data_IF_700185262666
#
_entry.id   IF_700185262666
#
_cell.length_a   1.000
_cell.length_b   1.000
_cell.length_c   1.000
_cell.angle_alpha   90.00
_cell.angle_beta   90.00
_cell.angle_gamma   90.00
#
_symmetry.space_group_name_H-M   'P 1'
#
loop_
_entity.id
_entity.type
_entity.pdbx_description
1 polymer ?
#
# COMPACT_ATOMS: atom_id res chain seq x y z
N UNK A 1 -4.41 -14.97 -24.08
CA UNK A 1 -5.03 -12.98 -22.95
C UNK A 1 -5.22 -11.94 -23.50
N UNK A 2 -6.63 -11.28 -23.31
CA UNK A 2 -6.32 -10.23 -23.89
C UNK A 2 -5.59 -9.10 -23.49
N UNK A 3 -5.03 -8.51 -24.06
CA UNK A 3 -3.75 -7.29 -24.05
C UNK A 3 -4.65 -5.80 -23.35
N UNK A 4 -5.88 -5.93 -23.34
CA UNK A 4 -7.26 -4.60 -22.81
C UNK A 4 -6.24 -4.39 -21.29
N UNK A 5 -6.15 -2.89 -21.25
CA UNK A 5 -5.47 -2.47 -19.74
C UNK A 5 -6.61 -2.50 -19.25
N UNK A 6 -6.23 -3.33 -18.13
CA UNK A 6 -7.16 -3.88 -16.53
C UNK A 6 -6.23 -3.07 -15.42
N UNK A 7 -7.59 -3.03 -14.35
CA UNK A 7 -6.91 -2.55 -13.10
C UNK A 7 -5.95 -3.79 -12.37
N UNK A 8 -5.04 -3.44 -12.05
CA UNK A 8 -3.97 -3.90 -10.97
C UNK A 8 -3.52 -3.78 -9.69
N UNK A 9 -3.70 -4.21 -8.97
CA UNK A 9 -3.67 -4.22 -7.56
C UNK A 9 -2.59 -4.36 -6.70
N UNK A 10 -1.30 -3.82 -6.00
CA UNK A 10 -0.49 -4.12 -5.53
C UNK A 10 -1.04 -3.78 -3.94
N UNK A 11 -0.60 -4.73 -3.00
CA UNK A 11 -1.13 -4.69 -1.48
C UNK A 11 0.36 -4.89 -0.95
N UNK A 12 0.84 -4.30 0.16
CA UNK A 12 1.94 -4.63 1.01
C UNK A 12 1.61 -4.60 2.47
N UNK A 13 2.31 -5.81 3.29
CA UNK A 13 2.00 -5.91 4.58
C UNK A 13 3.29 -5.32 4.72
N UNK A 14 3.06 -4.18 5.79
CA UNK A 14 4.34 -3.34 6.66
C UNK A 14 4.11 -3.44 7.96
N UNK A 15 5.47 -4.25 8.25
CA UNK A 15 5.50 -3.77 10.60
C UNK A 15 5.97 -2.91 10.52
N UNK A 16 5.63 -1.29 11.08
CA UNK A 16 5.94 -0.28 11.14
C UNK A 16 5.57 0.90 11.92
N UNK A 17 5.73 1.64 12.97
CA UNK A 17 4.84 2.99 13.19
C UNK A 17 4.40 3.72 12.37
N UNK A 18 3.34 4.18 12.83
CA UNK A 18 2.12 4.65 11.65
C UNK A 18 3.28 5.72 10.93
N UNK A 19 4.25 6.63 11.99
CA UNK A 19 5.09 7.62 10.94
C UNK A 19 5.98 6.82 9.89
N UNK A 20 6.45 5.49 10.09
CA UNK A 20 7.41 4.55 9.80
C UNK A 20 6.40 4.47 7.90
N UNK A 21 5.13 4.00 8.27
CA UNK A 21 4.67 3.66 7.36
C UNK A 21 3.85 4.29 6.46
N UNK A 22 3.97 6.11 6.98
CA UNK A 22 3.57 7.48 6.31
C UNK A 22 5.06 7.62 5.34
N UNK A 23 6.27 7.78 5.89
CA UNK A 23 7.57 8.20 5.02
C UNK A 23 7.83 6.93 4.22
N UNK A 24 7.35 5.48 4.09
CA UNK A 24 7.04 4.59 3.23
C UNK A 24 6.77 4.93 2.22
N UNK A 25 4.93 4.97 2.00
CA UNK A 25 4.10 5.64 1.21
C UNK A 25 4.43 6.77 0.72
N UNK A 26 4.91 7.93 1.24
CA UNK A 26 5.45 9.00 0.93
C UNK A 26 6.59 8.66 -0.52
N UNK A 27 7.53 8.19 0.08
CA UNK A 27 8.44 7.25 -1.00
C UNK A 27 7.88 6.31 -2.22
N UNK A 28 7.13 5.43 -1.62
CA UNK A 28 6.50 4.53 -3.20
C UNK A 28 5.87 5.70 -3.65
N UNK A 29 5.47 6.82 -3.24
CA UNK A 29 4.55 7.85 -4.03
C UNK A 29 5.69 8.57 -5.12
N UNK A 30 6.69 9.07 -4.43
CA UNK A 30 8.00 9.71 -5.17
C UNK A 30 8.74 8.56 -5.72
N UNK A 31 8.49 7.18 -5.79
CA UNK A 31 9.20 6.59 -6.86
C UNK A 31 8.48 6.36 -8.43
N UNK A 32 7.19 6.28 -7.97
CA UNK A 32 5.97 5.93 -8.85
C UNK A 32 5.34 7.79 -9.73
N UNK A 33 6.19 8.44 -9.20
CA UNK A 33 5.91 9.88 -10.01
C UNK A 33 6.58 9.88 -10.63
N UNK A 34 6.31 10.00 -12.04
CA UNK A 34 7.32 10.68 -12.76
C UNK A 34 7.75 11.37 -12.94
N UNK A 35 6.59 13.13 -12.59
CA UNK A 35 7.13 14.15 -12.06
C UNK A 35 6.41 14.97 -10.93
N UNK A 36 7.36 14.99 -10.03
CA UNK A 36 6.64 15.26 -8.08
C UNK A 36 6.77 16.38 -8.10
N UNK A 37 6.78 17.39 -9.02
CA UNK A 37 6.61 19.20 -8.98
C UNK A 37 5.39 19.47 -10.04
N UNK A 38 4.63 18.65 -10.30
CA UNK A 38 3.42 18.99 -11.48
C UNK A 38 2.06 19.46 -10.55
N UNK A 39 1.42 20.63 -11.09
CA UNK A 39 0.51 20.98 -10.77
C UNK A 39 -1.30 19.70 -10.63
N UNK A 40 -1.58 20.41 -9.62
CA UNK A 40 -2.91 19.50 -9.06
C UNK A 40 -3.53 20.01 -9.97
N UNK A 41 -4.59 19.07 -10.64
CA UNK A 41 -4.75 17.28 -10.45
C UNK A 41 -3.81 16.76 -10.74
N UNK A 42 -3.00 15.31 -9.92
CA UNK A 42 -1.82 14.47 -10.72
C UNK A 42 -2.50 13.63 -11.87
N UNK A 43 -1.99 13.76 -12.62
CA UNK A 43 -2.67 12.98 -13.81
C UNK A 43 -2.00 11.30 -14.19
N UNK A 44 -1.26 11.25 -12.88
CA UNK A 44 -1.21 9.79 -12.85
C UNK A 44 -2.24 8.75 -12.82
N UNK A 45 -2.34 7.36 -13.55
CA UNK A 45 -3.78 6.58 -13.55
C UNK A 45 -3.71 5.56 -12.26
N UNK A 46 -2.95 5.99 -11.11
CA UNK A 46 -2.62 5.35 -9.89
C UNK A 46 -3.29 6.26 -8.82
N UNK A 47 -3.53 5.35 -8.34
CA UNK A 47 -3.93 5.83 -6.57
C UNK A 47 -2.59 5.21 -5.47
N UNK A 48 -2.81 5.21 -3.59
CA UNK A 48 -2.18 4.55 -3.12
C UNK A 48 -3.11 4.97 -1.62
N UNK A 49 -3.62 3.79 -1.04
CA UNK A 49 -4.04 4.21 -0.19
C UNK A 49 -3.61 3.49 0.95
N UNK A 50 -3.99 3.76 2.17
CA UNK A 50 -2.83 3.06 3.41
C UNK A 50 -3.93 2.94 4.40
N UNK A 51 -3.91 1.71 5.16
CA UNK A 51 -5.20 1.22 5.98
C UNK A 51 -4.64 0.64 7.37
N UNK A 52 -4.75 0.94 8.89
CA UNK A 52 -4.18 0.17 9.65
C UNK A 52 -5.06 -0.90 9.93
N UNK A 53 -4.48 -2.08 10.74
CA UNK A 53 -5.03 -3.71 10.67
C UNK A 53 -5.37 -3.84 12.30
N UNK A 54 -5.74 -2.27 12.81
CA UNK A 54 -6.87 -1.83 13.58
C UNK A 54 -8.05 -1.96 13.14
N UNK A 55 -8.10 -1.82 11.99
CA UNK A 55 -9.15 -1.44 11.19
C UNK A 55 -9.86 -2.40 10.60
N UNK A 56 -11.53 -2.92 11.58
CA UNK A 56 -12.58 -4.39 10.94
C UNK A 56 -12.72 -3.80 9.81
N UNK A 57 -12.39 -3.10 8.92
CA UNK A 57 -12.84 -3.07 7.29
C UNK A 57 -11.38 -3.31 6.79
N UNK A 58 -10.44 -3.06 7.25
CA UNK A 58 -9.11 -3.21 6.25
C UNK A 58 -8.90 -4.59 6.86
N UNK A 59 -9.17 -5.33 7.98
CA UNK A 59 -8.69 -6.88 7.83
C UNK A 59 -9.72 -7.59 7.09
N UNK A 60 -10.75 -7.21 7.30
CA UNK A 60 -11.98 -7.91 6.09
C UNK A 60 -11.42 -7.98 5.21
N UNK A 61 -11.04 -6.88 4.43
CA UNK A 61 -10.37 -6.77 2.98
C UNK A 61 -9.14 -7.34 2.26
N UNK A 62 -8.37 -7.18 3.65
CA UNK A 62 -7.50 -7.68 3.69
C UNK A 62 -6.55 -8.97 4.28
N UNK A 63 -7.78 -10.82 4.17
CA UNK A 63 -6.99 -11.89 4.67
C UNK A 63 -5.94 -12.16 4.99
N UNK A 64 -5.14 -11.81 3.81
CA UNK A 64 -4.17 -12.42 3.61
C UNK A 64 -2.92 -11.91 3.72
N UNK A 65 -2.83 -10.47 4.21
CA UNK A 65 -2.44 -9.55 4.98
C UNK A 65 -2.60 -9.39 6.29
N UNK A 66 -3.62 -10.18 6.99
CA UNK A 66 -3.54 -10.71 8.49
C UNK A 66 -3.19 -11.73 8.88
N UNK A 67 -3.13 -12.85 7.73
CA UNK A 67 -2.77 -14.42 7.80
C UNK A 67 -1.05 -14.29 7.94
N UNK A 68 -0.46 -13.43 7.10
CA UNK A 68 1.19 -13.09 6.60
C UNK A 68 1.32 -12.67 8.19
N UNK A 69 1.17 -11.63 8.28
CA UNK A 69 1.00 -10.60 10.06
C UNK A 69 1.10 -11.39 11.11
N UNK A 70 0.10 -12.54 11.31
CA UNK A 70 -0.23 -13.76 12.48
C UNK A 70 1.13 -14.69 12.07
N UNK A 71 1.20 -15.38 10.55
CA UNK A 71 2.31 -16.29 10.87
C UNK A 71 4.04 -15.46 10.93
N UNK A 72 4.09 -14.73 10.66
CA UNK A 72 4.99 -13.74 11.10
C UNK A 72 5.10 -12.89 12.75
N UNK A 73 4.40 -13.21 13.39
CA UNK A 73 4.16 -12.72 14.80
C UNK A 73 5.41 -13.10 15.54
N UNK A 74 5.70 -14.54 14.91
CA UNK A 74 7.18 -15.07 16.00
C UNK A 74 8.59 -14.96 15.81
N UNK A 75 8.68 -14.67 14.32
CA UNK A 75 9.93 -14.27 13.95
C UNK A 75 10.03 -12.87 13.46
N UNK A 76 9.48 -11.96 14.84
CA UNK A 76 9.46 -10.54 15.54
C UNK A 76 11.18 -10.24 16.28
N UNK A 77 11.41 -9.56 15.96
CA UNK A 77 12.55 -9.53 17.06
C UNK A 77 12.27 -8.74 18.28
#
# INVERSE_FOLDING_TARGET
>A
MSEDPGVHELRLGIYATQQQADEIKERITRLLCPDPDHAPPCPVPWSMSMVHMSDPDARERHPGLVEQAEAEKHLRP
#
